data_IF_570738597772
#
_entry.id   IF_570738597772
#
_cell.length_a   1.000
_cell.length_b   1.000
_cell.length_c   1.000
_cell.angle_alpha   90.00
_cell.angle_beta   90.00
_cell.angle_gamma   90.00
#
_symmetry.space_group_name_H-M   'P 1'
#
loop_
_entity.id
_entity.type
_entity.pdbx_description
1 polymer ?
#
# COMPACT_ATOMS: atom_id res chain seq x y z
N UNK A 1 1.27 15.19 -14.02
CA UNK A 1 0.94 16.16 -12.63
C UNK A 1 0.34 14.92 -11.72
N UNK A 2 -0.36 15.02 -10.49
CA UNK A 2 -0.90 14.52 -9.59
C UNK A 2 -1.84 13.16 -10.34
N UNK A 3 -2.52 13.78 -10.92
CA UNK A 3 -3.61 12.56 -11.59
C UNK A 3 -2.85 11.53 -12.56
N UNK A 4 -2.17 11.84 -12.98
CA UNK A 4 -1.38 10.98 -14.01
C UNK A 4 -0.14 10.09 -13.28
N UNK A 5 0.42 10.47 -12.33
CA UNK A 5 1.69 10.03 -11.12
C UNK A 5 0.46 8.82 -10.64
N UNK A 6 -1.12 9.20 -10.47
CA UNK A 6 -1.55 8.00 -9.55
C UNK A 6 -2.08 7.10 -10.51
N UNK A 7 -2.52 7.77 -11.77
CA UNK A 7 -2.62 6.22 -12.64
C UNK A 7 -1.06 5.32 -12.68
N UNK A 8 -0.05 5.60 -13.09
CA UNK A 8 0.82 4.96 -12.89
C UNK A 8 1.44 4.44 -12.05
N UNK A 9 0.97 4.63 -10.69
CA UNK A 9 0.92 3.80 -9.47
C UNK A 9 -0.06 2.71 -9.41
N UNK A 10 -1.13 3.00 -10.38
CA UNK A 10 -2.32 2.10 -10.23
C UNK A 10 -2.17 0.85 -10.80
N UNK A 11 -1.20 1.29 -12.29
CA UNK A 11 -1.04 0.71 -13.19
C UNK A 11 0.28 -0.54 -12.80
N UNK A 12 1.17 0.00 -11.90
CA UNK A 12 1.82 -0.49 -11.09
C UNK A 12 1.46 -1.47 -10.27
N UNK A 13 0.78 -1.22 -9.09
CA UNK A 13 -0.44 -1.71 -8.00
C UNK A 13 -0.85 -3.09 -8.46
N UNK A 14 -1.83 -2.94 -9.90
CA UNK A 14 -2.38 -4.00 -10.99
C UNK A 14 -1.49 -4.92 -11.28
N UNK A 15 -0.26 -4.22 -11.93
CA UNK A 15 1.08 -5.38 -12.52
C UNK A 15 1.52 -6.17 -11.15
N UNK A 16 2.03 -5.52 -10.03
CA UNK A 16 1.70 -6.57 -8.77
C UNK A 16 1.14 -7.72 -8.59
N UNK A 17 -0.54 -7.10 -8.37
CA UNK A 17 -1.44 -8.25 -8.17
C UNK A 17 -1.40 -9.01 -9.08
N UNK A 18 -1.22 -9.06 -10.14
CA UNK A 18 -1.05 -9.98 -10.92
C UNK A 18 0.42 -10.80 -11.80
N UNK A 19 1.09 -10.60 -10.40
CA UNK A 19 2.03 -11.48 -10.48
C UNK A 19 2.18 -13.18 -9.75
N UNK A 20 2.45 -14.40 -10.21
CA UNK A 20 2.59 -15.39 -10.14
C UNK A 20 3.33 -15.45 -8.70
N UNK A 21 3.31 -15.19 -7.73
CA UNK A 21 3.83 -15.26 -6.88
C UNK A 21 2.48 -15.03 -5.13
N UNK A 22 2.82 -15.74 -4.00
CA UNK A 22 2.08 -15.88 -3.49
C UNK A 22 0.91 -14.56 -2.79
N UNK A 23 -0.29 -14.67 -2.43
CA UNK A 23 -1.21 -13.50 -2.09
C UNK A 23 -0.79 -13.07 -0.97
N UNK A 24 0.20 -13.78 0.24
CA UNK A 24 0.88 -13.03 1.11
C UNK A 24 2.02 -11.90 0.80
N UNK A 25 2.94 -12.88 -0.26
CA UNK A 25 3.97 -11.74 -1.13
C UNK A 25 3.15 -10.70 -1.33
N UNK A 26 2.22 -10.98 -2.27
CA UNK A 26 1.35 -10.13 -3.31
C UNK A 26 1.10 -8.80 -2.14
N UNK A 27 0.35 -8.99 -0.84
CA UNK A 27 0.51 -7.83 -0.26
C UNK A 27 1.47 -7.09 0.28
N UNK A 28 2.42 -7.41 0.80
CA UNK A 28 3.75 -6.73 1.30
C UNK A 28 4.23 -6.30 -0.07
N UNK A 29 4.01 -6.67 -0.62
CA UNK A 29 4.50 -5.84 -2.34
C UNK A 29 4.28 -4.76 -2.59
N UNK A 30 2.50 -4.94 -2.78
CA UNK A 30 1.81 -3.81 -2.90
C UNK A 30 1.91 -3.03 -2.01
N UNK A 31 2.16 -3.04 -0.46
CA UNK A 31 2.68 -2.23 0.42
C UNK A 31 3.23 -1.47 0.11
N UNK A 32 4.51 -1.98 -0.41
CA UNK A 32 5.78 -1.32 -0.58
C UNK A 32 5.96 -0.61 -2.06
N UNK A 33 5.14 -1.04 -2.73
CA UNK A 33 5.27 -0.39 -3.84
C UNK A 33 4.24 0.65 -4.05
N UNK A 34 3.66 1.08 -3.41
CA UNK A 34 2.43 2.00 -3.11
C UNK A 34 3.40 3.54 -2.57
N UNK A 35 4.35 2.53 -1.13
CA UNK A 35 5.20 3.63 -0.27
C UNK A 35 6.36 4.37 -1.00
N UNK A 36 6.71 3.33 -2.04
CA UNK A 36 7.94 3.73 -2.77
C UNK A 36 7.69 4.82 -4.23
N UNK A 37 6.79 4.56 -4.56
CA UNK A 37 5.99 5.48 -5.82
C UNK A 37 6.21 6.75 -5.18
N UNK A 38 4.93 7.04 -4.06
CA UNK A 38 4.52 7.81 -3.90
C UNK A 38 6.14 9.04 -2.67
N UNK A 39 6.93 8.25 -2.33
CA UNK A 39 7.93 8.53 -1.82
C UNK A 39 8.81 9.42 -2.99
N UNK A 40 8.77 8.66 -4.50
CA UNK A 40 9.83 8.83 -5.62
C UNK A 40 8.75 10.20 -5.95
N UNK A 41 7.74 10.48 -6.33
CA UNK A 41 6.72 11.38 -6.79
C UNK A 41 7.61 12.73 -5.87
N UNK A 42 6.93 12.87 -4.41
CA UNK A 42 7.41 13.91 -3.43
C UNK A 42 8.91 14.66 -4.01
N UNK A 43 9.56 13.49 -3.75
CA UNK A 43 10.71 13.96 -3.70
C UNK A 43 11.60 14.38 -5.26
N UNK A 44 10.60 13.83 -6.21
CA UNK A 44 11.09 14.92 -7.84
C UNK A 44 10.22 15.61 -7.68
N UNK A 45 8.68 15.78 -7.54
CA UNK A 45 8.45 17.38 -7.41
C UNK A 45 8.19 17.82 -6.11
N UNK A 46 9.70 18.47 -5.64
CA UNK A 46 10.00 19.11 -4.25
C UNK A 46 8.69 19.67 -3.50
N UNK A 47 8.60 21.10 -4.70
CA UNK A 47 7.61 21.95 -4.44
C UNK A 47 6.04 21.38 -3.78
N UNK A 48 5.98 20.13 -4.85
CA UNK A 48 4.56 19.75 -4.81
C UNK A 48 4.32 18.56 -2.93
N UNK A 49 5.08 18.61 -2.61
CA UNK A 49 5.34 18.28 -0.84
C UNK A 49 4.70 19.47 0.20
N UNK A 50 5.07 20.93 -0.37
CA UNK A 50 4.05 21.74 0.34
C UNK A 50 3.10 22.02 0.28
N UNK A 51 2.99 22.11 -1.40
CA UNK A 51 1.61 21.98 -1.66
C UNK A 51 0.37 20.73 -1.60
N UNK A 52 0.87 19.52 -1.06
CA UNK A 52 0.28 18.49 -0.73
C UNK A 52 -0.24 18.68 0.96
N UNK A 53 0.40 19.04 1.66
CA UNK A 53 0.05 19.63 2.91
C UNK A 53 -0.63 20.83 2.94
N UNK A 54 -0.92 21.88 2.18
CA UNK A 54 -0.96 22.90 2.33
C UNK A 54 -2.78 22.91 1.33
N UNK A 55 -3.01 21.90 0.48
CA UNK A 55 -4.48 21.64 -0.54
C UNK A 55 -4.39 20.23 0.46
N UNK A 56 -4.67 19.95 1.27
CA UNK A 56 -4.94 18.96 1.44
C UNK A 56 -6.35 18.08 0.90
N UNK A 57 -7.78 19.28 0.77
CA UNK A 57 -8.53 18.71 0.38
C UNK A 57 -9.08 18.53 -1.43
N UNK A 58 -8.04 19.50 -1.85
CA UNK A 58 -7.61 18.96 -3.32
C UNK A 58 -7.06 17.67 -3.30
N UNK A 59 -6.34 17.49 -2.96
CA UNK A 59 -5.37 15.78 -2.80
C UNK A 59 -6.45 14.84 -2.52
N UNK A 60 -7.22 15.00 -1.44
CA UNK A 60 -7.70 13.65 -0.96
C UNK A 60 -9.25 13.67 -2.20
N UNK A 61 -9.74 14.76 -2.82
CA UNK A 61 -10.66 14.51 -4.16
C UNK A 61 -9.98 13.90 -5.37
N UNK A 62 -8.64 14.40 -5.18
CA UNK A 62 -7.44 13.60 -6.88
C UNK A 62 -7.72 12.11 -6.21
N UNK A 63 -7.60 12.05 -4.69
CA UNK A 63 -7.01 10.77 -4.46
C UNK A 63 -8.22 9.83 -4.58
N UNK A 64 -9.13 10.29 -4.54
CA UNK A 64 -10.79 9.21 -4.36
C UNK A 64 -10.55 7.92 -4.84
N UNK A 65 -10.81 8.20 -6.44
CA UNK A 65 -10.58 7.09 -7.23
C UNK A 65 -9.47 6.11 -7.29
N UNK A 66 -8.29 6.70 -7.15
CA UNK A 66 -7.02 5.88 -6.93
C UNK A 66 -7.40 5.14 -5.07
N UNK A 67 -7.94 5.59 -4.37
CA UNK A 67 -8.38 4.73 -3.02
C UNK A 67 -9.09 3.44 -3.15
N UNK A 68 -10.50 4.20 -4.06
CA UNK A 68 -11.29 2.95 -4.23
C UNK A 68 -10.43 2.13 -4.67
N UNK A 69 -9.71 1.83 -6.14
CA UNK A 69 -9.48 1.33 -7.00
C UNK A 69 -8.28 0.27 -5.97
N UNK A 70 -7.33 1.17 -4.78
CA UNK A 70 -6.57 0.32 -4.07
C UNK A 70 -7.30 -0.94 -3.35
N UNK A 71 -8.34 -0.54 -2.31
CA UNK A 71 -8.98 -1.05 -1.84
C UNK A 71 -9.55 -2.28 -2.66
N UNK A 72 -10.15 -1.83 -3.61
CA UNK A 72 -10.74 -3.02 -4.60
C UNK A 72 -9.69 -4.24 -4.72
N UNK A 73 -8.14 -3.51 -4.92
CA UNK A 73 -7.33 -4.86 -5.35
C UNK A 73 -6.69 -5.15 -4.07
N UNK A 74 -6.97 -5.24 -2.95
CA UNK A 74 -6.60 -5.39 -1.85
C UNK A 74 -8.00 -7.16 -1.59
N UNK A 75 -9.12 -6.26 -1.80
CA UNK A 75 -10.19 -7.48 -1.78
C UNK A 75 -9.89 -8.29 -2.77
N UNK A 76 -9.58 -7.97 -3.75
CA UNK A 76 -8.92 -9.32 -4.51
C UNK A 76 -8.00 -10.30 -4.29
N UNK A 77 -6.96 -9.78 -3.55
CA UNK A 77 -5.94 -10.21 -3.04
C UNK A 77 -5.96 -11.23 -1.64
N UNK A 78 -7.19 -10.52 -0.98
CA UNK A 78 -7.29 -11.09 0.32
C UNK A 78 -8.51 -11.68 -0.03
N UNK A 79 -8.94 -11.85 -0.54
CA UNK A 79 -10.25 -13.23 -1.98
C UNK A 79 -9.02 -14.47 -2.15
N UNK A 80 -8.63 -13.97 -2.58
CA UNK A 80 -7.22 -14.96 -3.38
C UNK A 80 -6.61 -15.86 -2.71
N UNK A 81 -6.31 -15.15 -1.50
CA UNK A 81 -5.95 -16.03 -0.08
C UNK A 81 -6.56 -16.68 0.57
N UNK A 82 -7.82 -16.55 0.60
CA UNK A 82 -8.64 -17.05 1.40
C UNK A 82 -9.38 -18.19 0.66
N UNK A 83 -9.08 -18.01 -0.81
CA UNK A 83 -9.81 -19.10 -1.56
C UNK A 83 -8.78 -20.30 -1.71
N UNK A 84 -7.64 -19.93 -1.30
CA UNK A 84 -6.41 -20.53 -1.86
C UNK A 84 -5.67 -21.48 -0.53
N UNK A 85 -6.66 -20.90 0.55
CA UNK A 85 -6.35 -21.23 2.15
C UNK A 85 -5.26 -20.64 2.84
N UNK A 86 -4.81 -19.38 1.68
CA UNK A 86 -3.86 -19.32 2.81
C UNK A 86 -3.90 -18.06 3.56
N UNK A 87 -4.99 -17.43 3.80
CA UNK A 87 -5.71 -16.37 4.75
C UNK A 87 -6.84 -17.26 5.52
N UNK A 88 -7.24 -16.77 6.96
CA UNK A 88 -8.14 -16.97 7.76
C UNK A 88 -8.94 -15.97 8.06
N UNK A 89 -9.78 -14.77 7.01
CA UNK A 89 -9.74 -13.64 6.98
C UNK A 89 -12.00 -13.98 7.41
N UNK A 90 -12.64 -13.10 7.91
CA UNK A 90 -14.23 -13.55 8.13
C UNK A 90 -14.44 -12.39 7.26
N UNK A 91 -13.60 -11.09 7.27
CA UNK A 91 -14.51 -9.92 7.10
C UNK A 91 -13.34 -9.19 6.25
N UNK A 92 -13.52 -9.68 5.02
CA UNK A 92 -12.53 -9.05 3.59
C UNK A 92 -12.26 -7.48 3.64
N UNK A 93 -13.73 -7.32 3.44
CA UNK A 93 -14.03 -5.74 2.88
C UNK A 93 -13.36 -4.92 4.17
N UNK A 94 -13.38 -5.18 5.11
CA UNK A 94 -13.16 -4.51 6.75
C UNK A 94 -11.48 -4.53 6.43
N UNK A 95 -11.08 -5.64 6.43
CA UNK A 95 -9.27 -6.21 6.25
C UNK A 95 -8.82 -5.37 5.10
N UNK A 96 -9.35 -4.97 3.61
CA UNK A 96 -8.79 -4.43 2.92
C UNK A 96 -9.35 -2.77 3.27
N UNK A 97 -10.14 -2.29 3.83
CA UNK A 97 -10.02 -1.05 4.40
C UNK A 97 -9.25 -0.57 5.14
N UNK A 98 -8.45 -1.24 6.56
CA UNK A 98 -7.43 -1.17 7.41
C UNK A 98 -6.82 -1.41 6.64
N UNK A 99 -6.20 -1.91 5.81
CA UNK A 99 -4.75 -1.92 5.03
C UNK A 99 -4.26 -1.01 4.57
N UNK A 100 -5.76 -0.48 3.85
CA UNK A 100 -5.46 0.72 2.80
C UNK A 100 -5.21 1.93 4.12
N UNK A 101 -5.89 2.08 4.84
CA UNK A 101 -5.56 3.50 6.26
C UNK A 101 -4.37 3.14 6.12
N UNK A 102 -4.04 1.96 6.90
CA UNK A 102 -2.47 1.50 7.38
C UNK A 102 -1.41 2.51 6.38
N UNK A 103 -1.82 1.97 5.44
CA UNK A 103 -0.78 2.72 4.05
C UNK A 103 -0.65 4.28 4.21
N UNK A 104 -1.94 4.48 4.17
CA UNK A 104 -2.17 6.00 3.80
C UNK A 104 -1.08 6.82 5.33
N UNK A 105 -1.34 6.16 6.14
CA UNK A 105 -1.11 6.37 7.94
C UNK A 105 0.35 6.26 7.94
N UNK A 106 1.15 5.27 6.72
CA UNK A 106 2.97 5.15 6.72
C UNK A 106 3.26 5.62 5.84
N UNK A 107 2.50 6.78 4.93
CA UNK A 107 2.71 7.49 3.70
C UNK A 107 3.58 8.80 4.26
N UNK A 108 3.28 9.57 5.06
CA UNK A 108 4.41 10.43 5.70
C UNK A 108 5.88 10.34 6.55
N UNK A 109 5.26 9.12 7.55
CA UNK A 109 6.85 8.88 8.09
C UNK A 109 7.53 8.01 6.82
N UNK A 110 7.40 7.41 6.13
CA UNK A 110 8.24 6.60 5.02
C UNK A 110 8.98 7.45 4.34
N UNK A 111 7.99 9.12 3.87
CA UNK A 111 8.45 9.65 2.82
C UNK A 111 9.67 10.57 3.98
N UNK A 112 9.34 10.87 4.96
CA UNK A 112 10.44 11.54 6.33
C UNK A 112 11.73 10.72 6.29
N UNK A 113 11.71 9.52 6.12
CA UNK A 113 12.39 8.54 6.87
C UNK A 113 12.48 8.32 8.05
N UNK A 114 11.17 8.47 8.99
CA UNK A 114 11.26 8.34 10.85
C UNK A 114 10.54 6.50 10.68
N UNK A 115 10.31 6.13 9.76
CA UNK A 115 9.39 4.29 9.86
C UNK A 115 11.03 3.79 10.28
N UNK A 116 10.99 3.61 11.49
CA UNK A 116 12.12 3.02 12.16
C UNK A 116 13.40 3.48 11.98
N UNK A 117 13.31 4.22 12.01
CA UNK A 117 14.62 5.41 12.52
C UNK A 117 16.02 4.70 11.62
N UNK A 118 16.60 5.14 11.01
CA UNK A 118 18.11 4.78 10.09
C UNK A 118 17.72 3.51 9.43
N UNK A 119 16.49 3.15 9.74
CA UNK A 119 15.85 1.45 9.00
C UNK A 119 15.78 1.76 7.63
N UNK A 120 16.42 1.03 6.66
CA UNK A 120 16.05 0.55 5.53
C UNK A 120 15.12 -0.21 5.04
N UNK A 121 14.63 -0.34 3.47
CA UNK A 121 13.25 -0.86 3.77
C UNK A 121 13.37 -2.55 3.21
N UNK A 122 15.21 -2.87 2.70
CA UNK A 122 15.21 -4.21 2.85
C UNK A 122 15.10 -4.74 4.44
N UNK A 123 15.60 -3.50 5.74
CA UNK A 123 15.79 -4.13 7.05
C UNK A 123 13.95 -4.41 7.72
N UNK A 124 13.16 -3.24 7.39
CA UNK A 124 11.66 -3.31 7.57
C UNK A 124 11.13 -4.29 6.75
N UNK A 125 10.95 -4.38 6.03
CA UNK A 125 10.16 -5.24 5.00
C UNK A 125 9.69 -7.01 6.01
N UNK A 126 10.79 -7.62 6.62
CA UNK A 126 10.24 -8.90 7.43
C UNK A 126 9.84 -8.43 8.56
N UNK A 127 9.87 -7.17 9.27
CA UNK A 127 9.22 -6.77 10.39
C UNK A 127 7.79 -6.41 9.91
N UNK A 128 7.52 -5.31 8.85
CA UNK A 128 5.94 -5.65 8.47
C UNK A 128 5.64 -6.91 8.11
N UNK A 129 6.00 -7.63 7.45
CA UNK A 129 5.24 -9.07 7.06
C UNK A 129 5.29 -9.77 8.11
N UNK A 130 5.81 -9.49 9.14
CA UNK A 130 5.42 -10.12 10.47
C UNK A 130 3.38 -9.57 11.08
N UNK A 131 3.88 -8.23 10.88
CA UNK A 131 2.44 -7.76 11.27
C UNK A 131 1.42 -7.80 10.42
N UNK A 132 1.69 -7.87 9.52
CA UNK A 132 0.77 -8.21 8.16
C UNK A 132 0.22 -9.81 8.16
N UNK A 133 1.09 -10.59 8.33
CA UNK A 133 0.89 -12.09 8.48
C UNK A 133 0.21 -12.33 9.87
N UNK A 134 0.36 -11.34 10.72
CA UNK A 134 -0.43 -11.71 12.29
C UNK A 134 -2.22 -11.11 11.59
N UNK A 135 -1.94 -10.24 11.15
CA UNK A 135 -3.36 -9.66 10.91
C UNK A 135 -4.11 -10.84 9.87
N UNK A 136 -3.67 -11.29 8.85
CA UNK A 136 -4.32 -12.39 8.12
C UNK A 136 -4.73 -13.59 9.02
N UNK A 137 -4.49 -13.98 10.36
CA UNK A 137 -4.95 -15.01 11.26
C UNK A 137 -3.74 -16.07 10.58
N UNK A 138 -4.41 -17.34 9.70
CA UNK A 138 -3.55 -18.53 9.09
C UNK A 138 -2.82 -18.08 7.98
N UNK A 139 -1.69 -17.96 7.97
CA UNK A 139 -0.57 -17.30 6.79
C UNK A 139 0.32 -18.66 6.31
N UNK A 140 0.46 -19.31 5.40
CA UNK A 140 1.39 -20.17 5.04
C UNK A 140 2.94 -20.38 4.79
N UNK A 141 3.68 -20.02 5.55
CA UNK A 141 5.29 -19.54 4.83
C UNK A 141 5.79 -20.45 3.99
#
# INVERSE_FOLDING_TARGET
MIASELELLSDKLDEVAMRKIRPQDKIIELIYTHLSMIKEVVVRNGNLRAEFFRNIWMVEKVRKNFDEDEIDLFRKVYTEGKLQGEFDIDNIDLVADITHYCIKGLEVPYIYGRLGHGMTEEMSKPLVAKVVYGALGKVRR
#
